data_IF_557351373009
#
_entry.id   IF_557351373009
#
_cell.length_a   1.000
_cell.length_b   1.000
_cell.length_c   1.000
_cell.angle_alpha   90.00
_cell.angle_beta   90.00
_cell.angle_gamma   90.00
#
_symmetry.space_group_name_H-M   'P 1'
#
loop_
_entity.id
_entity.type
_entity.pdbx_description
1 polymer ?
#
# COMPACT_ATOMS: atom_id res chain seq x y z
N UNK A 1 1.84 17.83 -21.79
CA UNK A 1 1.68 16.13 -21.50
C UNK A 1 0.28 15.99 -21.04
N UNK A 2 -0.42 14.31 -20.98
CA UNK A 2 -1.45 14.38 -20.83
C UNK A 2 -1.69 14.61 -19.24
N UNK A 3 -0.70 14.34 -18.30
CA UNK A 3 -0.89 14.60 -16.89
C UNK A 3 -1.00 16.22 -16.94
N UNK A 4 -0.13 17.16 -17.53
CA UNK A 4 -0.14 18.70 -17.28
C UNK A 4 -1.91 19.11 -17.44
N UNK A 5 -2.20 18.37 -18.47
CA UNK A 5 -3.40 18.76 -18.95
C UNK A 5 -4.42 18.53 -17.93
N UNK A 6 -4.76 17.49 -17.48
CA UNK A 6 -5.53 16.96 -16.24
C UNK A 6 -5.12 17.61 -15.47
N UNK A 7 -3.93 18.17 -14.30
CA UNK A 7 -3.90 18.69 -13.44
C UNK A 7 -3.95 20.48 -13.16
N UNK A 8 -3.96 20.84 -14.24
CA UNK A 8 -4.23 22.24 -14.87
C UNK A 8 -5.92 22.67 -14.79
N UNK A 9 -6.80 21.52 -15.18
CA UNK A 9 -8.18 21.33 -15.30
C UNK A 9 -8.63 21.24 -13.93
N UNK A 10 -7.80 19.91 -13.81
CA UNK A 10 -8.65 19.76 -12.06
C UNK A 10 -7.96 21.32 -10.62
N UNK A 11 -6.92 21.80 -11.38
CA UNK A 11 -7.12 22.98 -10.44
C UNK A 11 -7.89 23.91 -10.70
N UNK A 12 -7.87 24.16 -12.01
CA UNK A 12 -8.83 25.12 -12.24
C UNK A 12 -10.26 25.02 -12.05
N UNK A 13 -10.96 23.71 -11.97
CA UNK A 13 -12.07 22.98 -11.24
C UNK A 13 -12.45 23.20 -10.27
N UNK A 14 -11.41 23.15 -9.59
CA UNK A 14 -11.20 23.69 -8.09
C UNK A 14 -11.36 24.73 -7.59
N UNK A 15 -10.83 25.62 -7.88
CA UNK A 15 -11.32 27.36 -7.86
C UNK A 15 -12.90 27.84 -8.05
N UNK A 16 -12.76 27.34 -9.35
CA UNK A 16 -14.14 28.03 -10.60
C UNK A 16 -15.44 27.33 -10.00
N UNK A 17 -15.29 26.18 -8.47
CA UNK A 17 -16.39 25.19 -8.24
C UNK A 17 -16.34 25.76 -6.74
N UNK A 18 -15.34 26.82 -6.17
CA UNK A 18 -15.69 27.58 -4.54
C UNK A 18 -15.48 26.41 -4.22
N UNK A 19 -14.91 25.23 -3.94
CA UNK A 19 -14.51 23.88 -3.40
C UNK A 19 -13.76 24.96 -2.35
N UNK A 20 -13.64 24.09 -0.78
CA UNK A 20 -12.73 24.80 0.45
C UNK A 20 -11.69 24.94 -0.03
N UNK A 21 -11.06 24.13 -1.08
CA UNK A 21 -9.42 23.75 -1.63
C UNK A 21 -9.31 25.12 -2.30
N UNK A 22 -10.34 25.43 -2.89
CA UNK A 22 -9.91 26.40 -4.50
C UNK A 22 -10.34 27.88 -4.00
N UNK A 23 -10.45 27.96 -2.41
CA UNK A 23 -10.30 28.99 -1.59
C UNK A 23 -8.94 29.44 -0.68
N UNK A 24 -8.62 28.42 -0.35
CA UNK A 24 -7.12 28.42 0.06
C UNK A 24 -6.34 29.17 -0.28
N UNK A 25 -5.26 29.98 -0.13
CA UNK A 25 -3.95 30.24 -0.46
C UNK A 25 -3.18 30.00 0.56
N UNK A 26 -1.56 29.46 -0.02
CA UNK A 26 -0.51 29.73 0.94
C UNK A 26 -0.04 31.05 1.55
N UNK A 27 0.22 31.05 2.52
CA UNK A 27 0.42 32.26 2.88
C UNK A 27 2.16 32.58 3.00
N UNK A 28 2.52 32.72 2.16
CA UNK A 28 3.92 32.80 1.67
C UNK A 28 4.86 33.91 3.07
N UNK A 29 5.84 33.50 2.95
CA UNK A 29 6.78 34.04 3.87
C UNK A 29 7.45 35.57 2.48
N UNK A 30 7.38 36.59 3.34
CA UNK A 30 8.33 37.67 3.14
C UNK A 30 9.93 37.33 3.04
N UNK A 31 10.33 36.38 3.85
CA UNK A 31 12.02 35.97 3.24
C UNK A 31 11.58 34.68 3.37
N UNK A 32 11.80 34.19 2.37
CA UNK A 32 11.26 32.61 1.92
C UNK A 32 13.13 32.18 2.56
N UNK A 33 13.36 30.76 2.77
CA UNK A 33 14.31 30.34 2.99
C UNK A 33 15.30 29.85 1.65
N UNK A 34 16.43 29.75 1.92
CA UNK A 34 16.92 29.76 0.45
C UNK A 34 17.10 28.17 0.48
N UNK A 35 16.99 27.22 -0.71
CA UNK A 35 16.58 26.38 -0.57
C UNK A 35 17.35 24.84 -0.95
N UNK A 36 18.67 25.32 -0.33
CA UNK A 36 19.90 25.07 0.12
C UNK A 36 19.80 24.63 1.72
N UNK A 37 18.72 25.22 2.52
CA UNK A 37 18.79 24.81 4.03
C UNK A 37 16.80 24.14 3.88
N UNK A 38 16.70 24.23 2.97
CA UNK A 38 15.26 23.14 3.20
C UNK A 38 15.85 21.50 3.15
N UNK A 39 15.07 20.94 3.12
CA UNK A 39 15.18 19.31 3.21
C UNK A 39 15.16 18.86 1.83
N UNK A 40 15.89 18.07 1.20
CA UNK A 40 15.64 17.85 -0.29
C UNK A 40 14.87 17.09 -0.58
N UNK A 41 14.05 17.11 -1.55
CA UNK A 41 12.34 16.05 -2.06
C UNK A 41 13.23 14.63 -1.52
N UNK A 42 14.56 14.11 -1.94
CA UNK A 42 14.85 13.00 -2.10
C UNK A 42 14.56 12.47 -0.37
N UNK A 43 14.84 13.15 0.16
CA UNK A 43 15.19 12.75 2.13
C UNK A 43 13.28 12.79 2.70
N UNK A 44 12.97 13.31 2.08
CA UNK A 44 11.25 13.19 2.52
C UNK A 44 10.48 12.49 1.95
N UNK A 45 10.48 11.79 0.92
CA UNK A 45 9.82 10.92 -0.18
C UNK A 45 9.97 9.46 0.73
N UNK A 46 11.46 9.00 1.40
CA UNK A 46 11.70 8.08 2.32
C UNK A 46 11.22 8.04 3.41
N UNK A 47 10.14 8.80 4.00
CA UNK A 47 9.34 8.91 4.60
C UNK A 47 7.57 8.56 4.13
N UNK A 48 7.71 8.33 3.19
CA UNK A 48 6.23 7.75 2.37
C UNK A 48 6.15 6.33 2.58
N UNK A 49 4.91 5.60 2.44
CA UNK A 49 4.53 4.64 2.07
C UNK A 49 3.38 4.68 1.25
N UNK A 50 2.71 3.75 0.24
CA UNK A 50 1.74 3.41 -0.49
C UNK A 50 0.72 3.04 0.79
N UNK A 51 -0.71 3.27 0.54
CA UNK A 51 -1.61 2.33 1.34
C UNK A 51 -1.74 0.54 0.90
N UNK A 52 -1.91 0.00 2.20
CA UNK A 52 -1.70 -1.51 1.87
C UNK A 52 -2.87 -2.18 0.56
N UNK A 53 -2.56 -2.00 -0.12
CA UNK A 53 -3.48 -2.40 -1.58
C UNK A 53 -2.97 -4.20 -1.90
N UNK A 54 -3.94 -4.70 -1.74
CA UNK A 54 -3.87 -6.03 -1.73
C UNK A 54 -3.79 -6.83 -3.07
N UNK A 55 -2.91 -7.65 -3.65
CA UNK A 55 -2.60 -8.26 -4.80
C UNK A 55 -3.58 -9.43 -5.29
N UNK A 56 -4.79 -9.20 -5.88
CA UNK A 56 -5.93 -9.42 -6.71
C UNK A 56 -7.23 -8.43 -6.18
N UNK A 57 -6.94 -7.30 -5.22
CA UNK A 57 -7.91 -6.34 -5.16
C UNK A 57 -7.34 -5.26 -6.35
N UNK A 58 -6.13 -4.95 -6.69
CA UNK A 58 -5.38 -4.61 -7.61
C UNK A 58 -4.64 -5.71 -8.63
N UNK A 59 -4.60 -5.34 -10.04
CA UNK A 59 -3.68 -6.55 -11.18
C UNK A 59 -3.01 -6.69 -10.44
N UNK A 60 -1.86 -7.67 -10.47
CA UNK A 60 -0.39 -7.65 -10.43
C UNK A 60 0.45 -6.73 -11.16
N UNK A 61 0.09 -5.80 -12.30
CA UNK A 61 1.01 -4.65 -12.79
C UNK A 61 1.10 -3.80 -12.09
N UNK A 62 -0.19 -3.27 -11.47
CA UNK A 62 -0.55 -2.10 -10.61
C UNK A 62 0.39 -2.57 -9.43
N UNK A 63 -0.10 -3.30 -8.72
CA UNK A 63 1.15 -3.59 -7.60
C UNK A 63 2.55 -3.57 -7.45
N UNK A 64 2.91 -4.59 -8.76
CA UNK A 64 4.16 -4.17 -9.31
C UNK A 64 4.96 -3.25 -9.39
N UNK A 65 4.45 -2.35 -10.23
CA UNK A 65 4.55 -0.66 -10.61
C UNK A 65 4.51 0.17 -9.36
N UNK A 66 3.83 -0.17 -8.53
CA UNK A 66 3.56 0.55 -7.22
C UNK A 66 5.34 0.13 -6.52
N UNK A 67 5.41 -1.09 -6.36
CA UNK A 67 6.50 -1.73 -5.61
C UNK A 67 7.77 -0.87 -6.41
N UNK A 68 7.93 -0.90 -7.49
CA UNK A 68 8.84 -0.28 -8.21
C UNK A 68 9.40 1.43 -8.19
N UNK A 69 7.95 1.88 -8.38
CA UNK A 69 8.27 3.25 -8.24
C UNK A 69 8.79 3.94 -7.16
N UNK A 70 8.32 3.23 -5.94
CA UNK A 70 8.52 3.26 -4.61
C UNK A 70 9.95 2.88 -4.37
N UNK A 71 10.59 1.93 -4.89
CA UNK A 71 11.73 1.46 -4.65
C UNK A 71 13.15 1.97 -5.37
N UNK A 72 12.40 2.86 -6.25
CA UNK A 72 13.30 3.72 -7.19
C UNK A 72 13.48 5.16 -6.65
N UNK A 73 11.62 5.72 -6.06
CA UNK A 73 12.56 6.57 -5.05
C UNK A 73 12.95 6.52 -3.74
N UNK A 74 13.37 6.03 -3.49
CA UNK A 74 13.42 5.32 -1.90
C UNK A 74 12.32 5.27 -0.75
N UNK A 75 11.30 5.36 -1.08
CA UNK A 75 10.15 5.13 -0.04
C UNK A 75 9.96 3.51 -0.33
N UNK A 76 8.60 3.73 0.24
CA UNK A 76 8.21 2.10 0.51
C UNK A 76 6.64 1.72 0.04
N UNK A 77 6.58 0.57 -0.03
CA UNK A 77 5.55 0.06 -1.14
C UNK A 77 5.05 -0.85 -0.02
N UNK A 78 3.63 -1.26 0.39
CA UNK A 78 2.78 -2.06 0.84
C UNK A 78 2.23 -3.43 0.25
N UNK A 79 2.52 -4.22 0.69
CA UNK A 79 1.86 -5.79 -0.10
C UNK A 79 0.08 -5.95 0.11
N UNK A 80 -0.23 -5.51 0.94
CA UNK A 80 -1.20 -5.37 1.74
C UNK A 80 -1.18 -6.80 2.55
N UNK A 81 -2.80 -7.46 2.33
CA UNK A 81 -2.84 -8.74 3.48
C UNK A 81 -3.40 -9.75 1.82
N UNK A 82 -2.83 -10.12 0.86
CA UNK A 82 -3.03 -11.00 -0.18
C UNK A 82 -1.36 -11.51 -0.58
N UNK A 83 -0.61 -11.23 0.49
CA UNK A 83 1.09 -11.87 0.08
C UNK A 83 1.68 -11.13 -1.20
N UNK A 84 2.74 -11.34 -1.88
CA UNK A 84 3.25 -11.40 -2.65
C UNK A 84 4.29 -12.58 -3.23
N UNK A 85 4.30 -12.21 -4.82
CA UNK A 85 5.03 -13.66 -5.60
C UNK A 85 6.52 -13.64 -4.79
N UNK A 86 6.83 -14.57 -4.48
CA UNK A 86 8.42 -14.53 -4.41
C UNK A 86 9.08 -14.70 -5.54
N UNK A 87 8.88 -14.47 -7.01
CA UNK A 87 9.87 -14.55 -8.03
C UNK A 87 10.03 -12.93 -7.75
N UNK A 88 9.37 -11.84 -6.96
CA UNK A 88 9.90 -10.53 -7.18
C UNK A 88 10.62 -10.11 -5.57
N UNK A 89 11.42 -11.17 -4.74
CA UNK A 89 12.06 -11.08 -3.81
C UNK A 89 13.75 -11.53 -5.02
N UNK A 90 13.91 -11.24 -5.96
CA UNK A 90 14.85 -11.67 -6.88
C UNK A 90 14.71 -10.27 -7.50
N UNK A 91 16.01 -9.50 -7.70
CA UNK A 91 16.58 -8.16 -8.54
C UNK A 91 16.22 -8.79 -9.50
N UNK A 92 15.83 -7.80 -10.48
CA UNK A 92 15.73 -7.98 -12.08
C UNK A 92 17.10 -7.72 -12.82
N UNK A 93 17.06 -8.36 -14.14
CA UNK A 93 18.21 -8.18 -14.49
C UNK A 93 19.01 -6.40 -14.89
N UNK A 94 18.47 -5.75 -14.89
CA UNK A 94 18.54 -4.22 -14.75
C UNK A 94 18.85 -3.41 -13.33
N UNK A 95 19.29 -4.98 -12.21
CA UNK A 95 18.95 -3.81 -10.54
C UNK A 95 17.72 -3.42 -10.08
N UNK A 96 16.83 -3.45 -10.78
CA UNK A 96 15.42 -2.53 -9.94
C UNK A 96 14.69 -4.09 -9.22
N UNK A 97 14.25 -3.56 -8.56
CA UNK A 97 13.05 -4.28 -7.03
C UNK A 97 12.04 -4.14 -6.98
N UNK A 98 10.87 -5.00 -7.67
CA UNK A 98 9.38 -5.12 -7.17
C UNK A 98 9.13 -5.68 -6.26
N UNK A 99 10.35 -5.96 -5.50
CA UNK A 99 9.71 -6.37 -3.93
C UNK A 99 9.10 -5.06 -3.25
N UNK A 100 8.18 -5.35 -2.00
CA UNK A 100 7.66 -4.34 -1.20
C UNK A 100 8.54 -4.31 -0.09
N UNK A 101 8.54 -3.42 0.42
CA UNK A 101 9.48 -3.02 1.71
C UNK A 101 8.76 -3.72 2.44
N UNK A 102 7.23 -2.93 2.65
CA UNK A 102 6.67 -3.30 3.85
C UNK A 102 5.51 -4.61 3.62
N UNK A 103 5.81 -5.98 4.42
CA UNK A 103 4.44 -6.66 4.24
C UNK A 103 3.56 -7.03 5.60
N UNK A 104 2.53 -7.13 4.92
CA UNK A 104 1.13 -7.05 5.72
C UNK A 104 1.00 -8.53 5.99
N UNK A 105 0.62 -8.50 7.40
CA UNK A 105 -0.35 -9.88 8.02
C UNK A 105 -1.50 -9.49 8.15
N UNK A 106 -2.54 -10.23 7.56
CA UNK A 106 -3.71 -10.23 8.50
C UNK A 106 -4.20 -10.99 9.41
N UNK A 107 -4.94 -10.90 9.96
CA UNK A 107 -5.51 -12.86 11.09
C UNK A 107 -5.98 -13.65 9.82
N UNK A 108 -6.14 -13.70 8.63
CA UNK A 108 -6.04 -14.63 7.54
C UNK A 108 -4.92 -15.46 7.46
N UNK A 109 -3.80 -14.74 7.13
CA UNK A 109 -2.50 -15.00 7.16
C UNK A 109 -2.09 -15.53 5.48
N UNK A 110 -3.11 -15.11 4.23
CA UNK A 110 -3.13 -15.25 3.27
C UNK A 110 -1.70 -14.90 2.70
N UNK A 111 -0.92 -15.79 2.16
CA UNK A 111 0.30 -15.74 1.62
C UNK A 111 1.60 -15.35 2.38
N UNK A 112 1.38 -15.54 3.62
CA UNK A 112 2.31 -15.26 5.11
C UNK A 112 3.17 -16.31 4.84
N UNK A 113 4.03 -16.32 4.33
CA UNK A 113 5.24 -17.79 4.75
C UNK A 113 6.51 -16.73 5.68
N UNK A 114 7.67 -17.73 5.66
CA UNK A 114 8.77 -17.53 6.42
C UNK A 114 9.63 -16.97 5.06
N UNK A 115 9.88 -16.92 4.14
CA UNK A 115 10.01 -16.43 2.69
C UNK A 115 9.77 -15.10 2.87
N UNK A 116 8.12 -14.89 2.72
CA UNK A 116 8.06 -13.32 2.76
C UNK A 116 7.93 -12.74 3.64
N UNK A 117 8.18 -13.19 4.93
CA UNK A 117 8.38 -12.49 6.17
C UNK A 117 9.76 -12.20 6.06
N UNK A 118 10.53 -13.03 6.05
CA UNK A 118 12.25 -12.25 5.96
C UNK A 118 12.54 -11.67 4.90
N UNK A 119 11.71 -11.41 3.66
CA UNK A 119 12.12 -10.54 2.77
C UNK A 119 11.20 -9.02 2.34
N UNK A 120 10.59 -8.90 3.90
CA UNK A 120 10.73 -6.87 4.24
C UNK A 120 11.30 -6.71 4.91
N UNK A 121 10.95 -5.33 4.48
CA UNK A 121 11.88 -4.17 5.59
C UNK A 121 11.51 -3.93 6.98
N UNK A 122 9.69 -4.03 6.71
CA UNK A 122 8.92 -4.13 8.05
C UNK A 122 7.87 -4.62 8.19
N UNK A 123 7.26 -5.03 8.87
CA UNK A 123 6.03 -6.15 9.05
C UNK A 123 5.21 -4.78 9.37
N UNK A 124 3.85 -5.06 8.62
CA UNK A 124 2.69 -4.37 9.64
C UNK A 124 1.71 -5.28 10.02
N UNK A 125 1.48 -5.08 11.27
CA UNK A 125 0.03 -5.98 11.45
C UNK A 125 -1.08 -5.25 11.44
N UNK A 126 -2.36 -6.48 10.55
CA UNK A 126 -3.49 -5.77 10.10
C UNK A 126 -4.68 -6.17 11.89
N UNK A 127 -5.06 -5.63 12.17
CA UNK A 127 -5.81 -5.96 13.16
C UNK A 127 -7.04 -5.51 12.77
N UNK A 128 -7.63 -4.79 11.94
CA UNK A 128 -9.05 -4.57 11.93
C UNK A 128 -9.38 -3.29 10.53
N UNK A 129 -10.53 -3.36 10.20
CA UNK A 129 -10.81 -2.20 9.10
C UNK A 129 -11.92 -1.60 9.46
N UNK A 130 -11.47 -0.19 10.13
CA UNK A 130 -12.11 0.89 10.40
C UNK A 130 -13.84 0.80 9.76
N UNK A 131 -13.89 0.98 8.61
CA UNK A 131 -15.42 1.04 7.89
C UNK A 131 -15.86 -0.45 7.84
N UNK A 132 -15.29 -1.40 8.42
CA UNK A 132 -16.34 -2.54 8.61
C UNK A 132 -15.49 -3.51 9.96
N UNK A 133 -15.85 -2.75 10.32
CA UNK A 133 -15.22 -3.68 12.24
C UNK A 133 -16.27 -4.76 12.15
N UNK A 134 -15.77 -5.66 12.74
CA UNK A 134 -16.08 -7.23 12.54
C UNK A 134 -16.35 -8.19 11.49
N UNK A 135 -16.66 -7.35 10.28
CA UNK A 135 -16.77 -8.38 9.29
C UNK A 135 -14.95 -8.41 8.61
N UNK A 136 -14.25 -7.78 8.56
CA UNK A 136 -13.12 -7.49 7.32
C UNK A 136 -13.15 -7.42 6.38
N UNK A 137 -11.98 -8.22 5.58
CA UNK A 137 -11.79 -7.87 3.95
C UNK A 137 -12.48 -8.62 3.29
N UNK A 138 -13.00 -8.70 2.48
CA UNK A 138 -13.46 -10.19 1.75
C UNK A 138 -13.07 -10.05 0.03
N UNK A 139 -12.36 -10.89 -0.46
CA UNK A 139 -12.13 -10.55 -1.77
C UNK A 139 -13.10 -12.19 -2.34
N UNK A 140 -14.09 -11.56 -3.39
CA UNK A 140 -14.71 -12.20 -3.95
C UNK A 140 -14.13 -13.73 -5.07
N UNK A 141 -15.08 -14.96 -4.53
CA UNK A 141 -14.34 -16.05 -5.85
C UNK A 141 -14.14 -15.34 -7.05
N UNK A 142 -14.78 -14.62 -7.86
CA UNK A 142 -14.40 -14.38 -8.89
C UNK A 142 -13.14 -13.78 -9.46
N UNK A 143 -12.38 -13.40 -7.91
CA UNK A 143 -11.30 -12.41 -8.22
C UNK A 143 -9.98 -13.94 -7.91
N UNK A 144 -10.56 -14.60 -7.14
CA UNK A 144 -9.12 -15.88 -6.97
C UNK A 144 -9.00 -16.46 -7.63
N UNK A 145 -8.67 -16.36 -9.05
CA UNK A 145 -7.77 -16.83 -10.46
C UNK A 145 -6.46 -18.16 -9.40
N UNK A 146 -6.59 -19.09 -10.74
CA UNK A 146 -5.45 -20.16 -10.23
C UNK A 146 -4.29 -19.17 -9.30
N UNK A 147 -3.53 -17.95 -10.18
CA UNK A 147 -2.56 -17.49 -9.70
C UNK A 147 -2.50 -16.95 -8.26
N UNK A 148 -3.50 -16.24 -8.35
CA UNK A 148 -3.83 -15.25 -6.56
C UNK A 148 -4.39 -15.97 -5.75
N UNK A 149 -4.83 -17.80 -5.91
CA UNK A 149 -4.79 -18.74 -5.44
C UNK A 149 -3.53 -19.45 -4.48
N UNK A 150 -2.89 -19.48 -5.41
CA UNK A 150 -1.48 -20.32 -5.33
C UNK A 150 -0.71 -18.99 -4.27
N UNK A 151 -0.72 -17.24 -4.27
CA UNK A 151 0.08 -16.86 -4.02
C UNK A 151 -0.89 -16.74 -2.20
N UNK A 152 -2.06 -16.96 -2.29
CA UNK A 152 -2.50 -16.72 -0.66
C UNK A 152 -2.82 -17.70 -0.17
N UNK A 153 -2.12 -19.19 -0.59
CA UNK A 153 -2.02 -20.66 -0.47
C UNK A 153 -3.65 -20.95 -0.13
N UNK A 154 -4.62 -20.67 -1.07
CA UNK A 154 -6.15 -20.49 -0.97
C UNK A 154 -6.94 -22.02 -2.06
N UNK A 155 -8.06 -21.96 -2.35
CA UNK A 155 -8.88 -22.03 -3.32
C UNK A 155 -8.94 -21.52 -4.29
N UNK A 156 -8.54 -21.95 -5.89
CA UNK A 156 -9.60 -20.86 -7.03
C UNK A 156 -10.58 -20.53 -6.85
N UNK A 157 -11.41 -19.48 -7.13
CA UNK A 157 -13.17 -19.56 -6.85
C UNK A 157 -13.62 -19.90 -5.71
N UNK A 158 -12.91 -19.74 -4.77
CA UNK A 158 -13.56 -19.57 -3.44
C UNK A 158 -13.23 -18.01 -2.63
N UNK A 159 -14.25 -17.22 -2.38
CA UNK A 159 -14.15 -15.95 -1.63
C UNK A 159 -13.15 -16.06 -0.46
N UNK A 160 -12.62 -14.87 0.18
CA UNK A 160 -11.63 -15.04 0.80
C UNK A 160 -11.93 -14.05 1.89
N UNK A 161 -11.96 -14.05 3.26
CA UNK A 161 -12.03 -13.07 4.54
C UNK A 161 -10.76 -12.69 5.05
N UNK A 162 -10.27 -11.78 4.81
CA UNK A 162 -9.30 -11.74 5.38
C UNK A 162 -8.92 -10.79 6.74
N UNK A 163 -9.65 -10.51 7.33
CA UNK A 163 -9.74 -10.05 9.02
C UNK A 163 -11.21 -10.47 9.42
N UNK A 164 -10.75 -11.45 10.45
CA UNK A 164 -12.22 -11.82 11.48
C UNK A 164 -12.11 -11.09 12.53
N UNK A 165 -12.95 -11.04 13.63
CA UNK A 165 -12.23 -10.66 15.35
C UNK A 165 -12.48 -11.60 15.74
N UNK A 166 -12.96 -12.86 15.54
CA UNK A 166 -12.98 -13.88 16.23
C UNK A 166 -11.63 -14.51 16.11
N UNK A 167 -10.71 -14.40 15.67
CA UNK A 167 -8.97 -14.61 15.76
C UNK A 167 -8.18 -13.16 16.41
N UNK A 168 -8.47 -12.59 16.29
CA UNK A 168 -7.95 -11.40 16.99
C UNK A 168 -8.43 -10.84 18.57
N UNK A 169 -8.54 -11.93 19.41
CA UNK A 169 -8.26 -11.61 20.31
C UNK A 169 -7.34 -11.49 21.29
N UNK A 170 -6.86 -10.36 20.91
CA UNK A 170 -5.61 -9.81 21.91
C UNK A 170 -5.78 -10.18 23.29
N UNK A 171 -5.02 -11.24 23.59
CA UNK A 171 -5.02 -11.55 25.22
C UNK A 171 -5.54 -10.79 25.80
N UNK A 172 -6.24 -10.99 27.15
CA UNK A 172 -7.00 -9.96 27.79
C UNK A 172 -5.86 -9.90 28.87
N UNK A 173 -5.19 -8.53 29.56
CA UNK A 173 -4.46 -8.77 30.12
C UNK A 173 -5.20 -8.86 31.65
N UNK A 174 -5.70 -9.74 32.02
CA UNK A 174 -6.35 -9.51 33.20
C UNK A 174 -5.27 -9.19 33.94
N UNK A 175 -6.23 -7.85 34.61
CA UNK A 175 -5.56 -6.46 36.02
C UNK A 175 -5.57 -7.43 36.70
N UNK A 176 -4.54 -7.98 37.19
CA UNK A 176 -4.55 -8.32 39.05
C UNK A 176 -4.21 -6.97 39.79
#
# INVERSE_FOLDING_TARGET
>A
SAYWNFANHANEQTTKNSTLRGLMKFKFSKNPLPLEEVEPEKEIVKRFATGAMSLGSISTEAHESLALAMNKLGGKSNTGEGGEDPIRFKPMENGESKRSAIKQVASGRFGVTMWYLTNSDELQIKIAQGAKPGEGGELPGTKVDDYIAKIRHSTPGVGLITVSYTHLTLPTIDRV
#
